data_IF_725110689637
#
_entry.id   IF_725110689637
#
_cell.length_a   1.000
_cell.length_b   1.000
_cell.length_c   1.000
_cell.angle_alpha   90.00
_cell.angle_beta   90.00
_cell.angle_gamma   90.00
#
_symmetry.space_group_name_H-M   'P 1'
#
loop_
_entity.id
_entity.type
_entity.pdbx_description
1 polymer ?
#
# COMPACT_ATOMS: atom_id res chain seq x y z
N UNK A 1 9.56 -28.17 -2.47
CA UNK A 1 8.80 -29.11 -1.27
C UNK A 1 7.48 -28.43 -1.55
N UNK A 2 6.51 -29.57 -2.07
CA UNK A 2 5.23 -29.52 -2.10
C UNK A 2 4.37 -30.66 -0.81
N UNK A 3 4.44 -29.65 -0.62
CA UNK A 3 3.75 -29.89 1.24
C UNK A 3 1.91 -29.97 0.66
N UNK A 4 1.39 -29.00 -0.34
CA UNK A 4 -0.15 -29.37 -0.72
C UNK A 4 -0.46 -29.37 -2.19
N UNK A 5 0.57 -30.34 -3.12
CA UNK A 5 1.17 -30.56 -4.25
C UNK A 5 0.65 -29.55 -5.71
N UNK A 6 0.92 -27.84 -5.15
CA UNK A 6 1.20 -27.23 -6.24
C UNK A 6 2.65 -27.05 -6.64
N UNK A 7 2.84 -26.89 -8.35
CA UNK A 7 4.05 -27.13 -8.64
C UNK A 7 4.20 -24.92 -8.75
N UNK A 8 5.23 -25.10 -7.79
CA UNK A 8 5.93 -23.54 -7.43
C UNK A 8 6.99 -23.75 -8.32
N UNK A 9 7.26 -22.53 -9.02
CA UNK A 9 8.80 -22.23 -9.84
C UNK A 9 9.34 -21.30 -9.10
N UNK A 10 10.48 -20.66 -8.25
CA UNK A 10 11.34 -19.76 -7.96
C UNK A 10 11.39 -18.97 -9.25
N UNK A 11 11.29 -17.42 -9.11
CA UNK A 11 11.96 -16.47 -10.62
C UNK A 11 13.51 -16.23 -9.56
N UNK A 12 13.72 -15.91 -11.07
CA UNK A 12 15.46 -15.22 -10.54
C UNK A 12 15.28 -13.95 -9.61
N UNK A 13 14.11 -13.02 -9.86
CA UNK A 13 13.81 -12.07 -8.94
C UNK A 13 13.53 -12.24 -7.66
N UNK A 14 13.79 -13.55 -6.67
CA UNK A 14 13.02 -14.28 -5.71
C UNK A 14 11.33 -14.23 -5.55
N UNK A 15 10.60 -13.85 -6.75
CA UNK A 15 9.35 -14.26 -6.99
C UNK A 15 9.14 -15.86 -7.12
N UNK A 16 7.98 -15.96 -6.51
CA UNK A 16 7.64 -17.64 -6.60
C UNK A 16 5.95 -17.21 -8.05
N UNK A 17 6.05 -17.97 -8.88
CA UNK A 17 5.29 -18.55 -9.66
C UNK A 17 4.33 -19.96 -9.43
N UNK A 18 2.75 -20.06 -9.32
CA UNK A 18 2.61 -21.07 -9.02
C UNK A 18 1.38 -21.30 -10.31
N UNK A 19 1.96 -22.37 -10.61
CA UNK A 19 1.02 -23.19 -11.43
C UNK A 19 0.34 -23.79 -11.20
N UNK A 20 -1.02 -24.49 -11.43
CA UNK A 20 -1.86 -24.82 -10.55
C UNK A 20 -3.40 -24.90 -11.79
N UNK A 21 -3.63 -25.74 -12.17
CA UNK A 21 -5.14 -26.26 -12.95
C UNK A 21 -6.00 -25.44 -12.15
N UNK A 22 -7.37 -25.09 -12.91
CA UNK A 22 -8.84 -23.96 -12.40
C UNK A 22 -8.74 -25.02 -11.38
N UNK A 23 -9.29 -26.26 -12.06
CA UNK A 23 -10.26 -27.24 -10.71
C UNK A 23 -9.43 -27.02 -9.17
N UNK A 24 -8.28 -26.16 -9.13
CA UNK A 24 -7.41 -26.62 -7.82
C UNK A 24 -7.40 -24.84 -7.36
N UNK A 25 -7.79 -24.12 -7.91
CA UNK A 25 -8.22 -22.54 -7.24
C UNK A 25 -8.71 -22.49 -6.17
N UNK A 26 -10.18 -23.38 -5.31
CA UNK A 26 -10.04 -23.48 -4.59
C UNK A 26 -9.29 -24.11 -3.21
N UNK A 27 -8.83 -24.95 -3.66
CA UNK A 27 -7.50 -25.46 -2.80
C UNK A 27 -6.21 -24.43 -2.67
N UNK A 28 -6.27 -23.54 -3.34
CA UNK A 28 -5.08 -22.82 -3.84
C UNK A 28 -5.33 -21.52 -2.80
N UNK A 29 -6.74 -21.23 -2.93
CA UNK A 29 -7.24 -19.83 -1.75
C UNK A 29 -6.91 -20.25 -0.43
N UNK A 30 -7.49 -21.73 -0.29
CA UNK A 30 -7.71 -22.12 1.00
C UNK A 30 -6.14 -22.24 1.58
N UNK A 31 -5.78 -22.65 1.01
CA UNK A 31 -4.00 -22.75 1.34
C UNK A 31 -3.51 -21.07 1.93
N UNK A 32 -3.48 -20.39 0.67
CA UNK A 32 -3.33 -19.21 0.70
C UNK A 32 -3.63 -18.66 1.71
N UNK A 33 -4.94 -18.92 2.37
CA UNK A 33 -5.95 -17.92 3.00
C UNK A 33 -4.88 -18.89 4.51
N UNK A 34 -4.62 -19.93 4.24
CA UNK A 34 -4.10 -20.67 5.72
C UNK A 34 -2.97 -19.75 5.71
N UNK A 35 -1.95 -19.48 5.21
CA UNK A 35 -0.71 -19.20 5.53
C UNK A 35 -0.88 -18.10 5.65
N UNK A 36 -1.89 -17.33 5.13
CA UNK A 36 -1.89 -15.99 5.74
C UNK A 36 -2.16 -15.73 6.87
N UNK A 37 -3.42 -16.83 7.55
CA UNK A 37 -3.83 -16.72 9.30
C UNK A 37 -2.59 -17.34 10.00
N UNK A 38 -1.50 -18.17 9.58
CA UNK A 38 -0.10 -18.26 9.84
C UNK A 38 0.90 -17.32 10.18
N UNK A 39 0.91 -16.59 9.25
CA UNK A 39 1.87 -15.00 9.39
C UNK A 39 1.15 -14.15 10.13
N UNK A 40 0.00 -13.76 10.40
CA UNK A 40 -0.44 -13.05 10.97
C UNK A 40 -0.64 -13.93 12.43
N UNK A 41 -0.98 -14.73 12.73
CA UNK A 41 -1.10 -15.85 14.15
C UNK A 41 0.71 -15.61 14.80
N UNK A 42 2.19 -15.83 13.92
CA UNK A 42 3.19 -15.79 14.66
C UNK A 42 3.32 -13.96 15.01
N UNK A 43 3.16 -13.28 13.94
CA UNK A 43 2.90 -11.42 14.07
C UNK A 43 4.26 -11.99 13.13
N UNK A 44 4.41 -11.77 11.95
CA UNK A 44 5.32 -11.80 10.78
C UNK A 44 4.46 -10.51 10.04
N UNK A 45 3.29 -10.34 9.77
CA UNK A 45 1.66 -9.66 8.75
C UNK A 45 0.63 -9.42 9.63
N UNK A 46 0.50 -8.16 9.74
CA UNK A 46 -0.47 -7.45 10.24
C UNK A 46 -1.78 -8.24 9.80
N UNK A 47 -2.99 -8.65 10.83
CA UNK A 47 -4.52 -9.17 10.24
C UNK A 47 -4.81 -8.20 9.47
N UNK A 48 -5.57 -8.36 8.37
CA UNK A 48 -5.83 -7.59 7.32
C UNK A 48 -7.75 -7.55 7.68
N UNK A 49 -7.90 -8.18 8.97
CA UNK A 49 -9.94 -7.60 8.93
C UNK A 49 -9.25 -7.11 10.23
N UNK A 50 -8.40 -6.94 10.48
CA UNK A 50 -8.20 -5.69 11.68
C UNK A 50 -8.20 -4.41 10.69
N UNK A 51 -8.67 -3.03 11.45
CA UNK A 51 -7.96 -1.88 10.53
C UNK A 51 -6.92 -1.46 11.15
N UNK A 52 -5.83 -0.72 10.55
CA UNK A 52 -4.41 -0.21 10.44
C UNK A 52 -4.71 0.11 12.12
N UNK A 53 -3.74 -0.52 12.78
CA UNK A 53 -3.34 0.64 14.03
C UNK A 53 -3.27 2.10 14.15
N UNK A 54 -3.44 2.95 15.19
CA UNK A 54 -3.28 4.48 14.81
C UNK A 54 -1.95 5.06 14.16
N UNK A 55 -0.97 4.09 14.65
CA UNK A 55 0.19 4.50 14.60
C UNK A 55 1.02 4.17 12.98
N UNK A 56 0.21 3.10 12.53
CA UNK A 56 0.41 2.89 10.97
C UNK A 56 -0.32 3.63 10.25
N UNK A 57 -1.53 4.08 10.45
CA UNK A 57 -2.20 5.77 10.08
C UNK A 57 -1.27 6.79 10.28
N UNK A 58 -0.74 6.92 11.35
CA UNK A 58 0.51 7.96 11.52
C UNK A 58 1.14 7.89 10.81
N UNK A 59 1.71 7.08 10.34
CA UNK A 59 3.22 6.88 9.61
C UNK A 59 2.71 7.06 8.41
N UNK A 60 1.87 6.27 7.66
CA UNK A 60 0.86 6.51 6.24
C UNK A 60 0.99 7.87 6.00
N UNK A 61 0.07 8.88 6.85
CA UNK A 61 -0.20 10.45 6.85
C UNK A 61 0.88 11.12 7.45
N UNK A 62 2.27 10.71 7.95
CA UNK A 62 3.72 11.00 7.37
C UNK A 62 4.38 10.86 6.06
N UNK A 63 3.93 9.75 5.39
CA UNK A 63 4.62 9.50 4.19
C UNK A 63 3.77 10.82 3.19
N UNK A 64 2.38 10.70 3.50
CA UNK A 64 1.59 11.62 2.53
C UNK A 64 1.90 12.73 2.39
N UNK A 65 2.50 13.39 3.58
CA UNK A 65 2.82 15.09 4.03
C UNK A 65 4.58 14.94 3.25
N UNK A 66 5.03 14.05 3.40
CA UNK A 66 6.47 13.62 2.53
C UNK A 66 6.14 13.72 1.25
N UNK A 67 5.44 13.11 0.84
CA UNK A 67 4.80 13.06 -0.81
C UNK A 67 4.61 14.60 -1.66
N UNK A 68 3.74 15.28 -0.81
CA UNK A 68 3.43 16.31 -0.52
C UNK A 68 4.18 17.34 -0.80
N UNK A 69 5.03 17.41 0.23
CA UNK A 69 6.38 18.28 0.05
C UNK A 69 7.55 18.24 -1.40
N UNK A 70 7.12 17.12 -1.64
CA UNK A 70 8.49 16.54 -2.38
C UNK A 70 7.26 17.12 -4.29
N UNK A 71 6.25 17.12 -4.45
CA UNK A 71 5.48 17.42 -5.06
C UNK A 71 5.36 19.12 -5.17
N UNK A 72 5.32 19.61 -4.45
CA UNK A 72 5.80 21.18 -4.43
C UNK A 72 6.82 21.39 -4.88
N UNK A 73 7.75 20.68 -4.40
CA UNK A 73 9.40 21.19 -4.45
C UNK A 73 9.65 21.11 -6.13
N UNK A 74 8.98 19.80 -6.87
CA UNK A 74 9.28 19.75 -8.01
C UNK A 74 8.53 20.52 -8.79
N UNK A 75 7.43 21.12 -8.57
CA UNK A 75 6.52 22.41 -9.25
C UNK A 75 5.48 21.12 -9.87
N UNK A 76 5.15 20.03 -9.39
CA UNK A 76 3.94 19.67 -9.93
C UNK A 76 2.73 20.45 -9.02
N UNK A 77 0.98 20.33 -9.84
CA UNK A 77 0.06 20.80 -8.92
C UNK A 77 -0.41 19.44 -7.38
N UNK A 78 -0.40 20.08 -6.00
CA UNK A 78 -0.72 19.67 -5.31
C UNK A 78 -2.17 19.95 -4.49
N UNK A 79 -3.06 19.57 -3.69
CA UNK A 79 -3.82 19.76 -3.08
C UNK A 79 -3.33 19.84 -1.81
N UNK A 80 -4.03 20.84 -0.51
CA UNK A 80 -3.49 21.22 0.48
C UNK A 80 -4.25 19.76 1.51
N UNK A 81 -3.04 19.44 2.07
CA UNK A 81 -3.28 18.40 2.89
C UNK A 81 -4.63 18.52 4.24
N UNK A 82 -5.08 16.94 4.26
CA UNK A 82 -5.99 17.16 5.54
C UNK A 82 -5.66 17.72 6.70
N UNK A 83 -6.11 17.89 7.87
CA UNK A 83 -5.25 17.33 9.37
C UNK A 83 -5.18 16.36 9.49
N UNK A 84 -4.66 16.14 10.26
CA UNK A 84 -4.20 14.76 11.02
C UNK A 84 -5.74 13.81 11.42
N UNK A 85 -6.89 14.66 12.22
CA UNK A 85 -7.80 14.41 12.74
C UNK A 85 -8.81 13.85 11.23
N UNK A 86 -8.98 14.69 10.42
CA UNK A 86 -9.66 14.25 9.15
C UNK A 86 -9.35 13.49 8.57
N UNK A 87 -7.51 12.93 8.22
CA UNK A 87 -7.18 12.03 7.54
C UNK A 87 -7.95 10.82 8.51
N UNK A 88 -7.47 10.39 9.42
CA UNK A 88 -7.94 9.59 10.56
C UNK A 88 -9.45 9.13 10.38
N UNK A 89 -10.18 10.17 10.19
CA UNK A 89 -11.79 9.64 10.09
C UNK A 89 -11.68 9.48 8.49
N UNK A 90 -11.16 9.91 7.67
CA UNK A 90 -11.05 9.51 6.40
C UNK A 90 -10.94 7.88 5.98
N UNK A 91 -9.64 7.40 6.75
CA UNK A 91 -9.23 6.10 6.35
C UNK A 91 -10.19 5.06 7.25
N UNK A 92 -10.80 5.60 8.64
CA UNK A 92 -11.50 4.38 9.48
C UNK A 92 -12.59 4.41 8.22
N UNK A 93 -13.53 5.85 8.06
CA UNK A 93 -14.48 5.35 7.39
C UNK A 93 -14.62 4.15 5.59
N UNK A 94 -13.14 4.41 5.09
CA UNK A 94 -12.67 3.52 3.85
C UNK A 94 -12.57 2.48 4.57
N UNK A 95 -11.92 1.92 5.49
CA UNK A 95 -11.81 0.42 5.88
C UNK A 95 -13.31 0.47 6.80
N UNK A 96 -14.37 0.76 6.81
CA UNK A 96 -15.77 0.69 7.33
C UNK A 96 -16.93 0.17 6.29
N UNK A 97 -16.49 0.51 4.99
CA UNK A 97 -16.79 0.26 3.95
C UNK A 97 -18.15 1.05 3.66
N UNK A 98 -18.00 2.34 3.93
CA UNK A 98 -19.16 3.26 3.79
C UNK A 98 -19.25 3.52 2.09
N UNK A 99 -20.27 3.60 1.66
CA UNK A 99 -20.27 4.01 0.36
C UNK A 99 -20.39 5.97 -0.03
N UNK A 100 -19.40 6.12 -1.06
CA UNK A 100 -19.03 7.88 -1.12
C UNK A 100 -17.93 8.08 -0.06
N UNK A 101 -16.85 7.98 0.03
CA UNK A 101 -16.16 7.97 1.22
C UNK A 101 -14.71 9.38 0.52
N UNK A 102 -15.10 10.83 0.82
CA UNK A 102 -13.88 11.33 0.21
C UNK A 102 -12.68 10.71 0.57
N UNK A 103 -11.91 11.00 -0.12
CA UNK A 103 -10.85 9.86 -0.48
C UNK A 103 -9.84 11.33 -0.60
N UNK A 104 -8.61 11.15 -0.11
CA UNK A 104 -7.33 12.51 -0.09
C UNK A 104 -6.15 11.86 -0.93
N UNK A 105 -5.99 12.03 -1.71
CA UNK A 105 -4.49 12.00 -2.25
C UNK A 105 -3.81 12.65 -3.19
N UNK A 106 -2.43 12.99 -2.15
CA UNK A 106 -1.38 13.85 -3.28
C UNK A 106 -1.08 14.01 -4.57
N UNK A 107 -1.55 12.85 -5.20
CA UNK A 107 -1.28 12.93 -6.80
C UNK A 107 -2.89 13.26 -7.28
N UNK A 108 -3.24 13.73 -7.19
CA UNK A 108 -4.97 13.93 -7.33
C UNK A 108 -5.00 15.06 -8.45
N UNK A 109 -4.30 16.08 -8.16
CA UNK A 109 -4.32 17.68 -8.82
C UNK A 109 -3.37 16.98 -10.22
N UNK A 110 -2.26 15.54 -10.02
CA UNK A 110 -1.38 15.75 -11.24
C UNK A 110 -2.13 14.87 -12.26
N UNK A 111 -2.95 14.23 -11.60
CA UNK A 111 -3.67 13.37 -12.43
C UNK A 111 -5.21 13.97 -13.05
N UNK A 112 -5.71 14.67 -12.57
CA UNK A 112 -6.70 15.97 -12.86
C UNK A 112 -6.12 16.54 -14.00
N UNK A 113 -4.65 16.61 -14.51
CA UNK A 113 -4.05 17.29 -15.64
C UNK A 113 -4.48 16.43 -17.14
N UNK A 114 -4.73 15.23 -16.65
CA UNK A 114 -4.83 14.32 -17.83
C UNK A 114 -3.95 13.76 -18.47
N UNK A 115 -2.52 14.38 -17.99
CA UNK A 115 -1.35 13.32 -18.54
C UNK A 115 -0.85 12.47 -18.03
N UNK A 116 -1.05 11.56 -18.27
CA UNK A 116 -0.32 9.94 -17.85
C UNK A 116 0.82 9.64 -17.43
N UNK A 117 2.06 10.64 -18.42
CA UNK A 117 3.22 10.97 -18.77
C UNK A 117 3.58 11.95 -17.08
N UNK A 118 2.93 12.70 -17.27
CA UNK A 118 3.22 14.05 -15.65
C UNK A 118 2.48 13.11 -14.67
N UNK A 119 2.05 12.21 -14.72
CA UNK A 119 1.58 11.56 -13.37
C UNK A 119 2.73 10.47 -12.78
N UNK A 120 2.99 9.65 -14.00
CA UNK A 120 4.23 8.75 -14.19
C UNK A 120 5.34 9.34 -13.79
N UNK A 121 5.74 10.40 -14.24
CA UNK A 121 7.36 10.90 -13.40
C UNK A 121 7.05 11.29 -11.97
N UNK A 122 5.58 12.13 -11.86
CA UNK A 122 5.39 12.78 -10.23
C UNK A 122 5.47 11.37 -9.68
N UNK A 123 5.07 10.30 -10.13
CA UNK A 123 5.35 9.16 -9.25
C UNK A 123 6.26 8.51 -8.96
N UNK A 124 7.19 8.52 -9.96
CA UNK A 124 8.75 8.13 -9.59
C UNK A 124 9.26 8.73 -8.92
N UNK A 125 9.61 10.33 -9.66
CA UNK A 125 9.90 10.86 -8.49
C UNK A 125 10.21 11.45 -6.73
N UNK A 126 8.32 11.10 -6.40
CA UNK A 126 7.83 11.54 -5.23
C UNK A 126 7.44 10.14 -4.64
N UNK A 127 6.93 9.42 -4.94
CA UNK A 127 6.03 8.38 -4.39
C UNK A 127 7.22 6.70 -3.67
N UNK A 128 7.50 7.29 -2.41
CA UNK A 128 8.82 6.32 -1.97
C UNK A 128 7.89 5.18 -1.62
N UNK A 129 8.37 3.86 -1.61
CA UNK A 129 7.92 2.74 -0.55
C UNK A 129 7.75 2.64 0.30
N UNK A 130 7.30 2.15 1.57
CA UNK A 130 7.64 2.17 2.65
C UNK A 130 8.89 2.04 3.36
N UNK A 131 9.35 0.91 2.49
CA UNK A 131 10.91 0.70 3.05
C UNK A 131 11.41 2.11 2.64
N UNK A 132 11.54 2.44 1.92
CA UNK A 132 12.70 3.79 1.52
C UNK A 132 12.16 5.27 2.15
N UNK A 133 11.04 5.17 2.40
CA UNK A 133 10.41 6.19 3.40
C UNK A 133 10.81 5.67 4.91
N UNK A 134 10.81 4.80 5.83
CA UNK A 134 11.53 4.66 7.02
C UNK A 134 13.11 4.95 6.95
N UNK A 135 13.82 4.75 5.98
CA UNK A 135 14.91 4.52 5.72
C UNK A 135 15.41 5.93 5.88
N UNK A 136 14.76 6.72 5.02
CA UNK A 136 15.16 8.01 4.60
C UNK A 136 14.60 9.03 6.45
N UNK A 137 13.59 8.42 6.82
CA UNK A 137 13.22 9.00 8.33
C UNK A 137 14.45 8.47 9.32
N UNK A 138 14.98 7.74 9.26
CA UNK A 138 15.99 7.37 10.42
C UNK A 138 16.97 7.84 10.25
N UNK A 139 17.62 8.64 8.69
CA UNK A 139 18.52 9.23 8.50
C UNK A 139 18.54 10.59 8.67
N UNK A 140 17.50 11.19 9.62
CA UNK A 140 16.84 12.44 9.68
C UNK A 140 17.78 12.81 11.52
N UNK A 141 18.82 13.70 11.35
CA UNK A 141 19.60 13.71 12.67
C UNK A 141 18.78 14.57 13.46
#
# INVERSE_FOLDING_TARGET
>A
MTRKGFKATVLEDGGVWIDFPNEQREAELAAATQCQEELVAAGITPDPRQPPSEELLRLDYERELAIVECLADNGYPVSEPPSWEAYLEMRTAELAEEEEIPHWDPLEEVEKTGSEELLHQAYQACVPTMSDFLEQRSNQP
#
